data_IF_705931577018
#
_entry.id   IF_705931577018
#
_cell.length_a   1.000
_cell.length_b   1.000
_cell.length_c   1.000
_cell.angle_alpha   90.00
_cell.angle_beta   90.00
_cell.angle_gamma   90.00
#
_symmetry.space_group_name_H-M   'P 1'
#
loop_
_entity.id
_entity.type
_entity.pdbx_description
1 polymer ?
#
# COMPACT_ATOMS: atom_id res chain seq x y z
N UNK A 1 18.68 7.28 2.26
CA UNK A 1 19.56 5.45 2.08
C UNK A 1 18.42 4.66 3.45
N UNK A 2 18.94 5.08 4.67
CA UNK A 2 18.47 4.38 5.68
C UNK A 2 17.16 4.32 5.95
N UNK A 3 15.82 4.97 5.00
CA UNK A 3 14.58 4.85 5.04
C UNK A 3 14.31 3.66 4.42
N UNK A 4 14.78 3.79 2.98
CA UNK A 4 14.56 2.80 1.64
C UNK A 4 14.67 0.76 2.34
N UNK A 5 15.98 1.23 3.16
CA UNK A 5 15.93 -0.38 4.06
C UNK A 5 15.39 -0.75 4.87
N UNK A 6 14.67 0.10 5.27
CA UNK A 6 13.40 0.32 6.39
C UNK A 6 11.66 -0.65 5.89
N UNK A 7 11.73 0.13 4.90
CA UNK A 7 10.44 0.15 3.78
C UNK A 7 11.09 -1.58 3.83
N UNK A 8 12.00 -2.00 2.97
CA UNK A 8 12.67 -3.07 2.37
C UNK A 8 12.52 -4.56 3.53
N UNK A 9 12.48 -4.16 4.75
CA UNK A 9 12.90 -4.86 6.08
C UNK A 9 10.82 -4.99 6.81
N UNK A 10 10.39 -3.69 6.42
CA UNK A 10 8.67 -4.08 7.19
C UNK A 10 8.20 -4.80 5.87
N UNK A 11 8.36 -4.15 4.71
CA UNK A 11 7.88 -5.50 3.73
C UNK A 11 7.83 -6.84 3.91
N UNK A 12 9.20 -7.55 4.19
CA UNK A 12 9.94 -8.27 5.02
C UNK A 12 9.37 -8.85 5.76
N UNK A 13 9.03 -8.39 6.84
CA UNK A 13 8.27 -8.77 8.27
C UNK A 13 6.54 -8.83 8.33
N UNK A 14 6.22 -7.60 7.25
CA UNK A 14 4.43 -7.74 7.15
C UNK A 14 3.87 -8.92 5.68
N UNK A 15 4.77 -9.36 5.21
CA UNK A 15 4.29 -10.48 4.56
C UNK A 15 3.59 -11.54 5.26
N UNK A 16 3.87 -12.34 6.11
CA UNK A 16 3.48 -13.33 7.13
C UNK A 16 2.43 -13.08 8.07
N UNK A 17 2.42 -11.39 8.27
CA UNK A 17 1.62 -11.17 8.77
C UNK A 17 -0.04 -10.03 8.24
N UNK A 18 0.43 -10.88 7.20
CA UNK A 18 -0.81 -9.59 6.31
C UNK A 18 -2.28 -10.69 6.09
N UNK A 19 -2.17 -11.56 6.55
CA UNK A 19 -3.48 -11.95 6.84
C UNK A 19 -4.97 -11.77 6.76
N UNK A 20 -4.52 -10.78 8.38
CA UNK A 20 -6.07 -9.83 8.96
C UNK A 20 -6.14 -8.58 8.63
N UNK A 21 -5.16 -7.96 8.19
CA UNK A 21 -5.02 -6.51 7.91
C UNK A 21 -3.68 -6.39 6.83
N UNK A 22 -4.11 -6.22 5.90
CA UNK A 22 -3.29 -5.61 4.85
C UNK A 22 -2.36 -4.69 4.88
N UNK A 23 -1.30 -4.58 5.48
CA UNK A 23 -0.43 -3.84 6.04
C UNK A 23 0.70 -3.57 4.64
N UNK A 24 0.54 -4.59 4.17
CA UNK A 24 1.81 -4.35 3.07
C UNK A 24 1.01 -3.46 1.92
N UNK A 25 -0.38 -3.67 1.84
CA UNK A 25 -0.73 -2.08 0.98
C UNK A 25 -0.82 -1.00 1.66
N UNK A 26 -1.10 -0.72 2.80
CA UNK A 26 -0.72 0.67 3.47
C UNK A 26 0.48 0.88 3.39
N UNK A 27 1.73 -0.03 3.50
CA UNK A 27 2.91 0.39 3.52
C UNK A 27 3.40 1.00 1.63
N UNK A 28 2.85 0.38 0.91
CA UNK A 28 3.13 0.29 -0.41
C UNK A 28 1.91 1.85 -0.82
N UNK A 29 1.32 2.11 -0.34
CA UNK A 29 0.46 3.51 -0.18
C UNK A 29 1.37 4.85 0.14
N UNK A 30 1.97 4.31 1.77
CA UNK A 30 2.28 5.40 2.37
C UNK A 30 3.93 5.75 1.46
N UNK A 31 4.38 4.63 1.01
CA UNK A 31 5.73 4.84 0.02
C UNK A 31 5.65 6.08 -1.03
N UNK A 32 4.06 5.80 -2.11
CA UNK A 32 3.44 6.13 -2.84
C UNK A 32 3.41 8.18 -2.67
N UNK A 33 2.82 8.25 -1.22
CA UNK A 33 2.36 9.70 -1.10
C UNK A 33 3.80 9.84 -0.57
N UNK A 34 4.70 9.58 0.21
CA UNK A 34 5.99 9.88 0.74
C UNK A 34 7.17 10.18 -0.17
N UNK A 35 7.15 9.18 -0.86
CA UNK A 35 8.52 9.52 -2.04
C UNK A 35 8.66 9.79 -3.15
N UNK A 36 10.16 9.54 -3.89
CA UNK A 36 9.85 10.19 -5.38
C UNK A 36 9.20 9.44 -6.15
N UNK A 37 8.81 9.75 -7.53
CA UNK A 37 8.01 8.65 -8.40
C UNK A 37 8.57 7.53 -8.66
N UNK A 38 9.86 7.09 -9.17
CA UNK A 38 11.01 6.40 -9.48
C UNK A 38 11.06 5.68 -8.27
N UNK A 39 11.24 6.16 -7.13
CA UNK A 39 11.28 5.24 -5.94
C UNK A 39 9.70 4.24 -5.49
N UNK A 40 8.86 4.99 -5.52
CA UNK A 40 7.66 4.38 -5.10
C UNK A 40 7.55 2.97 -6.32
N UNK A 41 7.65 3.25 -7.51
CA UNK A 41 7.52 2.48 -8.61
C UNK A 41 8.41 1.32 -8.58
N UNK A 42 9.50 1.71 -8.72
CA UNK A 42 10.60 0.51 -8.15
C UNK A 42 9.79 -0.13 -6.72
N UNK A 43 9.52 0.41 -5.64
CA UNK A 43 9.54 -0.50 -4.43
C UNK A 43 8.14 -1.28 -5.03
N UNK A 44 7.09 -0.62 -5.74
CA UNK A 44 5.46 -0.83 -6.02
C UNK A 44 6.04 -2.72 -6.82
N UNK A 45 7.28 -2.49 -7.82
CA UNK A 45 6.98 -3.31 -8.69
C UNK A 45 7.96 -4.44 -7.52
N UNK A 46 8.78 -4.57 -6.89
CA UNK A 46 9.50 -5.41 -5.90
C UNK A 46 8.40 -6.36 -5.07
N UNK A 47 7.74 -5.24 -3.89
CA UNK A 47 6.61 -5.46 -3.19
C UNK A 47 5.65 -6.39 -4.06
N UNK A 48 5.23 -6.25 -5.34
CA UNK A 48 4.09 -6.62 -6.22
C UNK A 48 4.97 -8.36 -6.60
N UNK A 49 6.12 -8.51 -7.13
CA UNK A 49 7.25 -9.62 -7.21
C UNK A 49 7.07 -10.57 -6.03
N UNK A 50 7.62 -9.50 -5.07
CA UNK A 50 7.94 -10.81 -3.67
C UNK A 50 6.09 -11.56 -3.43
N UNK A 51 5.41 -10.74 -3.44
CA UNK A 51 3.97 -11.33 -2.82
C UNK A 51 3.67 -12.67 -3.71
N UNK A 52 3.69 -12.17 -5.44
CA UNK A 52 3.63 -13.31 -6.50
C UNK A 52 4.80 -14.20 -6.08
N UNK A 53 6.09 -14.08 -5.36
CA UNK A 53 6.80 -15.78 -5.10
C UNK A 53 6.02 -15.93 -3.83
N UNK A 54 5.72 -15.39 -2.97
CA UNK A 54 5.17 -15.95 -1.26
C UNK A 54 3.97 -16.54 -1.19
N UNK A 55 3.06 -16.06 -2.57
CA UNK A 55 1.63 -16.89 -2.58
C UNK A 55 1.21 -16.74 -3.84
N UNK A 56 1.89 -17.86 -4.29
CA UNK A 56 2.06 -18.23 -5.89
C UNK A 56 0.17 -18.87 -6.20
N UNK A 57 -0.63 -17.64 -6.78
CA UNK A 57 -1.29 -18.13 -7.43
C UNK A 57 -1.46 -17.98 -8.72
N UNK A 58 -1.20 -16.46 -9.16
CA UNK A 58 -0.44 -16.15 -10.90
C UNK A 58 0.55 -15.29 -10.94
N UNK A 59 1.47 -15.75 -11.56
CA UNK A 59 2.90 -15.07 -11.37
C UNK A 59 2.90 -13.67 -11.97
N UNK A 60 3.29 -12.30 -11.40
CA UNK A 60 2.96 -11.21 -12.25
C UNK A 60 1.66 -10.57 -12.02
N UNK A 61 0.78 -11.09 -11.27
CA UNK A 61 -0.14 -10.13 -11.34
C UNK A 61 -0.56 -9.68 -10.59
N UNK A 62 0.07 -9.62 -9.01
CA UNK A 62 0.59 -8.73 -7.99
C UNK A 62 1.44 -7.46 -8.21
N UNK A 63 2.40 -8.08 -8.97
CA UNK A 63 3.13 -6.86 -9.73
C UNK A 63 2.51 -6.05 -10.51
N UNK A 64 1.36 -6.06 -11.23
CA UNK A 64 0.81 -5.79 -12.44
C UNK A 64 0.00 -4.47 -11.67
N UNK A 65 -0.49 -5.07 -10.86
CA UNK A 65 -2.08 -4.30 -10.02
C UNK A 65 -0.75 -3.62 -9.13
N UNK A 66 0.02 -3.63 -7.85
CA UNK A 66 0.42 -2.32 -7.29
C UNK A 66 1.29 -1.79 -8.35
N UNK A 67 1.93 -2.26 -9.60
CA UNK A 67 2.30 -0.96 -10.39
C UNK A 67 1.51 -0.01 -11.13
N UNK A 68 0.14 -0.93 -11.15
CA UNK A 68 -0.31 0.28 -11.88
C UNK A 68 -1.18 1.28 -10.96
N UNK A 69 -1.79 0.88 -9.88
CA UNK A 69 -2.54 1.01 -8.53
C UNK A 69 -1.76 2.55 -8.09
N UNK A 70 0.06 2.16 -7.76
CA UNK A 70 0.84 3.18 -7.60
C UNK A 70 1.36 4.69 -8.42
N UNK A 71 1.15 4.11 -10.05
CA UNK A 71 0.89 5.52 -10.93
C UNK A 71 -0.52 6.69 -10.38
N UNK A 72 -1.41 5.04 -10.41
CA UNK A 72 -2.73 6.28 -10.00
C UNK A 72 -2.65 7.15 -8.80
N UNK A 73 -2.01 6.64 -8.18
CA UNK A 73 -1.60 7.73 -6.43
C UNK A 73 -0.91 8.42 -6.83
N UNK A 74 0.60 8.25 -7.67
CA UNK A 74 1.49 9.58 -7.83
C UNK A 74 0.67 10.44 -8.59
N UNK A 75 0.07 10.20 -9.61
CA UNK A 75 -1.10 11.02 -10.31
C UNK A 75 -1.20 11.99 -9.37
N UNK A 76 -2.82 11.46 -8.69
CA UNK A 76 -3.39 11.73 -7.67
C UNK A 76 -2.75 12.89 -6.23
N UNK A 77 -1.45 12.33 -5.91
CA UNK A 77 -0.14 12.81 -5.19
C UNK A 77 -0.17 14.68 -5.73
N UNK A 78 -0.27 14.43 -7.22
CA UNK A 78 0.15 15.83 -7.96
C UNK A 78 -0.62 16.69 -7.95
N UNK A 79 -1.93 16.93 -7.51
CA UNK A 79 -3.33 17.26 -7.72
C UNK A 79 -3.81 17.44 -6.39
N UNK A 80 -4.03 16.55 -5.44
CA UNK A 80 -5.12 16.94 -4.47
C UNK A 80 -3.71 17.40 -3.18
N UNK A 81 -4.49 18.50 -2.51
CA UNK A 81 -3.72 18.69 -1.05
C UNK A 81 -3.57 17.53 -0.19
N UNK A 82 -2.73 17.32 0.82
CA UNK A 82 -2.54 16.45 1.86
C UNK A 82 -3.19 16.29 3.21
N UNK A 83 -4.48 16.75 2.93
CA UNK A 83 -5.38 16.31 3.97
C UNK A 83 -5.40 14.75 4.95
N UNK A 84 -5.63 14.39 5.76
CA UNK A 84 -5.93 13.32 6.65
C UNK A 84 -7.13 12.72 5.81
N UNK A 85 -8.41 13.56 5.42
CA UNK A 85 -9.63 13.28 4.93
C UNK A 85 -9.07 12.31 3.69
N UNK A 86 -8.50 13.29 3.23
CA UNK A 86 -8.30 13.01 1.01
C UNK A 86 -7.47 11.71 1.77
N UNK A 87 -6.43 11.55 2.41
CA UNK A 87 -5.72 10.39 2.39
C UNK A 87 -5.97 9.15 2.92
N UNK A 88 -7.24 9.00 3.60
CA UNK A 88 -8.09 8.16 3.83
C UNK A 88 -9.03 7.80 2.25
N UNK A 89 -9.42 8.60 2.15
CA UNK A 89 -10.85 8.34 1.12
C UNK A 89 -10.04 7.83 -0.54
N UNK A 90 -8.41 8.36 -0.47
CA UNK A 90 -7.54 7.71 -1.74
C UNK A 90 -7.47 6.53 -1.28
N UNK A 91 -6.89 6.25 -0.31
CA UNK A 91 -6.48 5.16 0.36
C UNK A 91 -7.99 4.02 0.46
N UNK A 92 -8.80 4.50 0.62
CA UNK A 92 -10.17 3.65 0.76
C UNK A 92 -10.42 3.15 -1.09
N UNK A 93 -10.37 4.22 -1.75
CA UNK A 93 -10.73 3.86 -2.88
C UNK A 93 -9.27 2.91 -4.03
N UNK A 94 -8.31 3.39 -3.57
CA UNK A 94 -6.72 2.37 -3.66
C UNK A 94 -7.28 0.83 -3.11
N UNK A 95 -7.45 0.97 -2.26
CA UNK A 95 -7.36 -0.67 -1.56
C UNK A 95 -8.97 -0.87 -2.50
N UNK A 96 -9.84 -0.92 -2.17
CA UNK A 96 -11.17 -1.22 -3.02
C UNK A 96 -11.08 -1.33 -4.31
N UNK A 97 -10.52 -0.64 -5.18
CA UNK A 97 -9.72 -1.40 -6.81
C UNK A 97 -8.69 -2.63 -6.81
N UNK A 98 -7.92 -2.38 -5.64
CA UNK A 98 -7.13 -3.84 -5.82
C UNK A 98 -7.91 -4.53 -5.16
N UNK A 99 -8.72 -4.30 -4.20
CA UNK A 99 -9.36 -5.95 -3.74
C UNK A 99 -10.17 -6.63 -4.51
N UNK A 100 -10.85 -5.59 -5.33
CA UNK A 100 -11.74 -5.84 -6.59
C UNK A 100 -11.22 -6.70 -7.74
N UNK A 101 -9.68 -6.03 -8.02
CA UNK A 101 -8.95 -6.85 -8.85
C UNK A 101 -8.84 -7.92 -8.57
N UNK A 102 -7.88 -8.43 -7.28
CA UNK A 102 -7.89 -9.28 -6.89
C UNK A 102 -9.02 -10.74 -6.59
N UNK A 103 -10.09 -9.96 -6.52
CA UNK A 103 -11.20 -10.50 -6.38
C UNK A 103 -11.55 -11.30 -7.76
N UNK A 104 -11.49 -10.68 -8.67
CA UNK A 104 -11.77 -11.18 -9.96
C UNK A 104 -10.81 -12.04 -10.85
N UNK A 105 -9.39 -11.91 -10.64
CA UNK A 105 -8.26 -12.49 -10.99
C UNK A 105 -7.91 -13.63 -10.76
N UNK A 106 -7.95 -13.31 -9.07
CA UNK A 106 -7.22 -14.75 -8.35
C UNK A 106 -7.34 -15.25 -6.95
N UNK A 107 -8.56 -15.13 -6.85
CA UNK A 107 -9.80 -15.64 -5.41
C UNK A 107 -10.81 -15.14 -5.45
N UNK A 108 -12.55 -15.85 -5.68
CA UNK A 108 -13.39 -15.23 -5.66
C UNK A 108 -13.60 -14.83 -3.58
N UNK A 109 -12.67 -15.06 -2.71
CA UNK A 109 -13.45 -14.95 -1.79
C UNK A 109 -13.27 -13.42 -1.16
N UNK A 110 -14.55 -13.12 -0.45
CA UNK A 110 -14.32 -11.30 -0.32
C UNK A 110 -14.49 -11.03 1.10
N UNK A 111 -13.53 -11.16 1.42
CA UNK A 111 -13.57 -10.82 3.10
C UNK A 111 -13.48 -9.21 3.55
N UNK A 112 -15.08 -9.02 3.44
CA UNK A 112 -15.49 -7.76 4.31
C UNK A 112 -14.71 -7.33 5.60
N UNK A 113 -15.18 -8.26 6.67
CA UNK A 113 -14.55 -7.68 7.59
C UNK A 113 -12.86 -7.96 7.15
N UNK A 114 -11.99 -7.96 7.23
CA UNK A 114 -10.83 -7.57 6.61
C UNK A 114 -10.43 -6.24 6.03
N UNK A 115 -11.47 -6.01 4.89
CA UNK A 115 -11.36 -5.15 3.87
C UNK A 115 -12.07 -3.57 4.90
N UNK A 116 -12.69 -4.09 5.76
CA UNK A 116 -13.64 -2.79 7.00
C UNK A 116 -12.16 -2.62 7.78
N UNK A 117 -11.71 -3.28 8.28
CA UNK A 117 -10.62 -3.23 9.47
C UNK A 117 -9.39 -2.67 8.47
N UNK A 118 -8.77 -3.28 7.42
CA UNK A 118 -7.61 -2.73 6.80
C UNK A 118 -7.87 -0.89 6.33
N UNK A 119 -9.00 -0.61 5.88
CA UNK A 119 -9.75 0.50 6.15
C UNK A 119 -9.04 1.45 6.87
N UNK A 120 -9.94 1.11 8.05
CA UNK A 120 -9.73 2.01 9.63
C UNK A 120 -8.26 2.03 10.01
N UNK A 121 -7.52 0.90 9.46
CA UNK A 121 -6.40 0.82 10.22
C UNK A 121 -4.86 1.71 9.38
N UNK A 122 -5.63 2.21 8.58
CA UNK A 122 -4.47 3.15 7.41
C UNK A 122 -4.23 4.18 7.89
N UNK A 123 -5.04 5.43 8.59
CA UNK A 123 -4.58 6.21 8.94
C UNK A 123 -4.15 6.35 10.25
N UNK A 124 -4.13 5.04 11.40
CA UNK A 124 -3.23 5.46 12.48
C UNK A 124 -1.91 4.70 11.99
N UNK A 125 -1.85 3.41 10.97
CA UNK A 125 -0.40 3.26 10.50
C UNK A 125 0.05 4.39 9.62
N UNK A 126 -0.39 4.70 9.05
CA UNK A 126 0.42 6.27 8.19
C UNK A 126 0.66 7.07 8.95
N UNK A 127 0.53 7.49 9.92
CA UNK A 127 0.53 8.31 11.02
C UNK A 127 1.92 7.72 11.69
N UNK A 128 1.95 6.84 12.19
CA UNK A 128 2.88 5.65 13.23
C UNK A 128 4.38 6.07 12.03
N UNK A 129 4.25 5.38 10.92
CA UNK A 129 5.20 5.75 10.20
C UNK A 129 5.55 6.93 9.69
N UNK A 130 5.04 7.94 9.48
CA UNK A 130 5.23 9.23 9.13
C UNK A 130 5.74 9.75 10.65
N UNK A 131 5.40 9.54 12.17
CA UNK A 131 6.58 9.98 12.81
C UNK A 131 7.78 9.29 12.81
N UNK A 132 7.62 7.89 12.64
CA UNK A 132 9.17 7.01 12.89
C UNK A 132 9.65 7.72 11.48
N UNK A 133 9.38 7.78 10.30
CA UNK A 133 10.24 8.17 9.54
C UNK A 133 10.79 9.40 9.24
N UNK A 134 9.66 10.35 9.03
CA UNK A 134 10.14 11.57 9.18
C UNK A 134 10.18 12.66 10.31
N UNK A 135 9.54 12.03 11.25
CA UNK A 135 9.44 12.69 12.82
C UNK A 135 8.15 13.93 12.21
N UNK A 136 7.50 13.77 11.40
CA UNK A 136 6.58 15.13 11.28
C UNK A 136 5.16 14.35 11.91
N UNK A 137 4.37 14.94 12.70
CA UNK A 137 2.92 14.51 13.22
C UNK A 137 1.78 15.52 12.14
N UNK A 138 1.27 14.81 11.28
CA UNK A 138 0.24 15.36 10.30
C UNK A 138 -0.17 16.72 10.41
N UNK A 139 0.33 17.36 9.68
CA UNK A 139 -0.19 18.98 10.19
C UNK A 139 -1.58 18.84 9.72
N UNK A 140 -2.80 19.03 10.79
CA UNK A 140 -4.23 19.07 10.47
C UNK A 140 -4.32 21.12 10.15
#
# INVERSE_FOLDING_TARGET
MMRYVLYVILLYVLLPINATIDLIAILIFFIAFREDESAALLFAFFAGLLIDLYYPVLFGINMLIYVILVQVILYTKKYFTESPFIILITFAIFYLVRATTVYIFVSPTLDIPRYVLTITFCLPVFMVLNRTLYGIWMRT
#
